data_IF_553924586546
#
_entry.id   IF_553924586546
#
_cell.length_a   1.000
_cell.length_b   1.000
_cell.length_c   1.000
_cell.angle_alpha   90.00
_cell.angle_beta   90.00
_cell.angle_gamma   90.00
#
_symmetry.space_group_name_H-M   'P 1'
#
loop_
_entity.id
_entity.type
_entity.pdbx_description
1 polymer ?
#
# COMPACT_ATOMS: atom_id res chain seq x y z
N UNK A 1 8.68 25.77 -4.58
CA UNK A 1 7.14 26.13 -3.93
C UNK A 1 7.33 26.61 -2.84
N UNK A 2 7.06 27.74 -2.49
CA UNK A 2 6.90 28.32 -1.71
C UNK A 2 5.43 27.90 -0.47
N UNK A 3 5.47 27.40 0.77
CA UNK A 3 4.42 27.07 1.06
C UNK A 3 3.37 27.90 1.33
N UNK A 4 1.78 28.05 1.52
CA UNK A 4 0.96 29.10 1.75
C UNK A 4 1.30 29.37 3.63
N UNK A 5 1.23 30.63 4.12
CA UNK A 5 1.14 31.08 5.76
C UNK A 5 0.07 30.69 6.51
N UNK A 6 -0.08 29.98 7.41
CA UNK A 6 -0.46 29.40 8.27
C UNK A 6 -2.20 30.43 8.78
N UNK A 7 -3.18 29.45 8.75
CA UNK A 7 -4.56 30.17 9.04
C UNK A 7 -4.86 29.68 10.12
N UNK A 8 -5.02 31.57 10.92
CA UNK A 8 -5.00 31.61 12.32
C UNK A 8 -6.60 30.85 13.10
N UNK A 9 -7.44 30.27 11.56
CA UNK A 9 -8.69 29.49 11.64
C UNK A 9 -8.24 27.69 12.74
N UNK A 10 -8.88 27.37 13.60
CA UNK A 10 -8.91 26.04 13.68
C UNK A 10 -9.39 25.23 12.64
N UNK A 11 -8.11 24.11 12.20
CA UNK A 11 -8.61 23.39 10.65
C UNK A 11 -10.39 22.46 11.48
N UNK A 12 -11.04 22.38 10.63
CA UNK A 12 -11.88 21.62 11.36
C UNK A 12 -11.63 19.94 11.59
N UNK A 13 -12.39 19.84 12.97
CA UNK A 13 -12.20 18.91 13.30
C UNK A 13 -13.20 17.55 13.06
N UNK A 14 -12.35 16.80 12.00
CA UNK A 14 -13.40 15.69 11.18
C UNK A 14 -13.58 14.60 12.51
N UNK A 15 -14.46 14.35 12.86
CA UNK A 15 -14.95 12.86 13.92
C UNK A 15 -13.75 11.95 13.86
N UNK A 16 -13.88 10.65 14.80
CA UNK A 16 -13.31 10.24 14.66
C UNK A 16 -14.08 9.01 13.75
N UNK A 17 -13.39 8.75 12.56
CA UNK A 17 -13.47 8.09 11.29
C UNK A 17 -13.80 6.32 12.26
N UNK A 18 -14.55 5.93 11.90
CA UNK A 18 -14.87 4.22 12.63
C UNK A 18 -13.89 3.44 12.14
N UNK A 19 -12.87 2.93 12.77
CA UNK A 19 -12.04 1.73 12.75
C UNK A 19 -11.91 0.26 12.97
N UNK A 20 -12.15 -0.35 12.18
CA UNK A 20 -12.08 -2.13 12.65
C UNK A 20 -11.14 -3.00 12.00
N UNK A 21 -10.91 -4.03 12.47
CA UNK A 21 -9.34 -4.87 12.27
C UNK A 21 -10.42 -5.47 11.03
N UNK A 22 -9.77 -5.57 9.73
CA UNK A 22 -10.40 -5.99 8.87
C UNK A 22 -9.43 -7.18 8.50
N UNK A 23 -9.13 -6.96 7.08
CA UNK A 23 -7.79 -7.82 6.39
C UNK A 23 -6.44 -7.08 6.77
N UNK A 24 -6.32 -6.16 7.50
CA UNK A 24 -5.29 -5.10 8.74
C UNK A 24 -4.84 -5.28 9.53
N UNK A 25 -3.28 -5.68 9.73
CA UNK A 25 -2.77 -6.15 11.13
C UNK A 25 -3.46 -5.20 12.48
N UNK A 26 -3.61 -4.33 11.98
CA UNK A 26 -4.15 -2.97 12.94
C UNK A 26 -5.54 -2.70 13.01
N UNK A 27 -6.57 -2.28 13.25
CA UNK A 27 -7.80 -0.99 13.19
C UNK A 27 -7.43 -0.07 12.24
N UNK A 28 -8.24 0.08 11.18
CA UNK A 28 -7.88 0.32 10.31
C UNK A 28 -9.68 0.76 10.00
N UNK A 29 -9.38 2.45 9.41
CA UNK A 29 -10.82 3.05 8.98
C UNK A 29 -11.18 2.39 7.32
N UNK A 30 -12.66 2.26 6.81
CA UNK A 30 -12.67 1.56 5.93
C UNK A 30 -11.53 2.33 5.04
N UNK A 31 -10.63 1.89 4.22
CA UNK A 31 -9.75 2.21 2.73
C UNK A 31 -10.06 1.35 1.59
N UNK A 32 -10.38 1.89 0.91
CA UNK A 32 -10.03 0.82 -0.42
C UNK A 32 -8.59 0.55 -0.86
N UNK A 33 -8.35 -0.69 0.07
CA UNK A 33 -7.20 -1.17 -0.58
C UNK A 33 -6.22 -1.09 0.49
N UNK A 34 -4.61 -1.84 0.05
CA UNK A 34 -3.84 -2.16 1.07
C UNK A 34 -3.59 -0.28 1.43
N UNK A 35 -2.87 -0.67 2.63
CA UNK A 35 -2.55 0.81 3.38
C UNK A 35 -0.69 1.11 2.47
N UNK A 36 -0.21 0.69 1.85
CA UNK A 36 1.17 0.88 0.98
C UNK A 36 0.05 2.31 -0.12
N UNK A 37 -0.81 2.19 -0.25
CA UNK A 37 -1.43 2.35 -1.55
C UNK A 37 -1.69 3.87 -1.10
N UNK A 38 -2.02 4.08 0.24
CA UNK A 38 -2.64 4.87 1.35
C UNK A 38 -1.45 6.15 1.73
N UNK A 39 -0.41 5.15 1.31
CA UNK A 39 0.84 5.92 2.34
C UNK A 39 1.79 6.94 1.25
N UNK A 40 1.43 6.40 0.01
CA UNK A 40 1.87 7.49 -1.19
C UNK A 40 0.95 8.03 -1.40
N UNK A 41 -0.12 8.23 -1.00
CA UNK A 41 -1.38 9.22 -1.59
C UNK A 41 -1.01 10.57 -1.17
N UNK A 42 0.00 11.09 -1.04
CA UNK A 42 0.67 12.54 -1.00
C UNK A 42 1.35 12.64 -2.17
N UNK A 43 2.15 11.64 -2.84
CA UNK A 43 3.00 11.84 -4.24
C UNK A 43 2.30 10.74 -5.20
N UNK A 44 1.01 11.64 -5.87
CA UNK A 44 0.39 10.09 -6.83
C UNK A 44 1.18 9.60 -8.07
N UNK A 45 2.28 10.42 -8.44
CA UNK A 45 3.11 10.34 -9.73
C UNK A 45 4.25 8.94 -9.03
N UNK A 46 4.56 9.08 -7.94
CA UNK A 46 5.30 7.61 -7.16
C UNK A 46 3.87 6.34 -7.01
N UNK A 47 2.64 6.89 -6.91
CA UNK A 47 1.53 5.76 -6.49
C UNK A 47 1.24 4.86 -7.97
N UNK A 48 1.78 5.99 -8.91
CA UNK A 48 1.29 5.58 -10.13
C UNK A 48 2.61 4.51 -10.57
N UNK A 49 3.45 4.67 -10.37
CA UNK A 49 5.00 4.01 -10.19
C UNK A 49 5.03 3.18 -9.77
N UNK A 50 4.36 2.99 -8.89
CA UNK A 50 4.45 1.62 -7.86
C UNK A 50 3.40 0.67 -8.41
N UNK A 51 2.40 0.95 -8.87
CA UNK A 51 1.33 0.63 -9.51
C UNK A 51 1.96 -0.20 -11.07
N UNK A 52 2.74 0.75 -11.88
CA UNK A 52 3.50 0.18 -13.05
C UNK A 52 4.35 -1.50 -12.83
N UNK A 53 4.90 -0.96 -11.51
CA UNK A 53 5.91 -1.62 -11.14
C UNK A 53 5.13 -3.60 -11.11
N UNK A 54 4.83 -3.14 -9.94
CA UNK A 54 3.95 -3.62 -9.50
C UNK A 54 3.19 -5.04 -10.18
N UNK A 55 2.63 -4.16 -11.27
CA UNK A 55 2.05 -5.31 -12.90
C UNK A 55 2.81 -6.15 -13.42
N UNK A 56 4.02 -5.02 -13.81
CA UNK A 56 5.34 -5.55 -14.33
C UNK A 56 6.33 -6.96 -13.64
N UNK A 57 6.50 -6.75 -12.81
CA UNK A 57 7.28 -7.89 -11.39
C UNK A 57 6.46 -8.57 -10.71
N UNK A 58 5.12 -8.67 -10.73
CA UNK A 58 4.79 -9.28 -9.36
C UNK A 58 3.33 -9.55 -9.32
N UNK A 59 2.18 -8.89 -9.27
CA UNK A 59 0.95 -9.08 -9.39
C UNK A 59 0.00 -7.69 -9.88
N UNK A 60 -0.79 -7.41 -10.78
CA UNK A 60 -1.76 -6.21 -10.43
C UNK A 60 -2.01 -5.92 -9.29
N UNK A 61 -1.98 -4.85 -9.01
CA UNK A 61 -2.39 -3.87 -7.29
C UNK A 61 -3.84 -4.32 -7.19
N UNK A 62 -4.64 -4.39 -8.18
CA UNK A 62 -6.19 -5.20 -8.10
C UNK A 62 -6.45 -6.18 -7.87
N UNK A 63 -5.27 -7.18 -8.03
CA UNK A 63 -5.70 -8.78 -8.41
C UNK A 63 -4.88 -9.11 -6.44
N UNK A 64 -4.71 -8.20 -6.54
CA UNK A 64 -3.42 -8.43 -5.05
C UNK A 64 -4.08 -9.98 -3.85
N UNK A 65 -5.22 -9.24 -4.18
CA UNK A 65 -6.32 -10.72 -3.13
C UNK A 65 -7.48 -11.65 -3.50
N UNK A 66 -6.89 -11.57 -5.00
CA UNK A 66 -7.93 -12.73 -5.73
C UNK A 66 -6.57 -13.66 -6.47
N UNK A 67 -5.32 -13.22 -6.99
CA UNK A 67 -4.93 -14.12 -7.75
C UNK A 67 -3.59 -14.92 -7.16
N UNK A 68 -3.76 -16.11 -5.88
CA UNK A 68 -2.51 -15.86 -5.19
C UNK A 68 -1.76 -17.38 -5.70
N UNK A 69 -1.90 -17.40 -7.10
CA UNK A 69 -1.05 -19.02 -7.80
C UNK A 69 -0.70 -18.27 -9.52
N UNK A 70 -0.60 -17.07 -9.63
CA UNK A 70 -0.17 -16.27 -10.68
C UNK A 70 1.46 -17.12 -11.33
N UNK A 71 1.51 -17.78 -12.33
CA UNK A 71 2.71 -18.23 -13.03
C UNK A 71 3.05 -17.44 -14.34
N UNK A 72 2.40 -16.02 -14.47
CA UNK A 72 2.45 -15.36 -15.59
C UNK A 72 3.89 -14.32 -16.26
N UNK A 73 4.88 -14.77 -14.81
CA UNK A 73 6.30 -14.12 -15.25
C UNK A 73 7.11 -15.77 -15.11
N UNK A 74 8.40 -14.83 -15.13
CA UNK A 74 9.83 -16.21 -14.71
C UNK A 74 9.53 -17.04 -13.78
N UNK A 75 9.00 -16.26 -12.98
CA UNK A 75 8.90 -16.37 -11.68
C UNK A 75 7.05 -16.92 -11.07
N UNK A 76 6.76 -17.95 -10.20
CA UNK A 76 5.24 -18.08 -9.84
C UNK A 76 5.40 -17.02 -9.01
N UNK A 77 3.79 -16.47 -8.85
CA UNK A 77 3.59 -15.50 -7.33
C UNK A 77 4.29 -16.17 -5.95
N UNK A 78 4.18 -17.45 -5.91
CA UNK A 78 4.60 -17.90 -4.75
C UNK A 78 6.29 -18.08 -4.28
N UNK A 79 7.24 -17.92 -5.61
CA UNK A 79 8.07 -18.02 -5.51
C UNK A 79 8.96 -16.61 -5.46
N UNK A 80 7.70 -15.40 -5.63
CA UNK A 80 7.85 -14.25 -5.75
C UNK A 80 7.65 -13.39 -4.23
N UNK A 81 7.00 -14.74 -3.57
CA UNK A 81 7.01 -13.92 -1.81
C UNK A 81 7.56 -14.49 -1.25
N UNK A 82 7.86 -15.78 -1.17
CA UNK A 82 9.57 -16.27 -0.99
C UNK A 82 10.75 -15.45 -0.70
N UNK A 83 10.86 -15.25 -1.92
CA UNK A 83 11.97 -13.59 -2.04
C UNK A 83 11.56 -12.67 -1.40
N UNK A 84 10.21 -11.93 -1.38
CA UNK A 84 10.06 -10.92 -0.95
C UNK A 84 10.01 -11.23 0.67
N UNK A 85 9.32 -12.13 1.23
CA UNK A 85 9.69 -12.38 2.87
C UNK A 85 11.10 -12.63 3.27
N UNK A 86 11.91 -12.99 2.41
CA UNK A 86 13.12 -13.14 3.04
C UNK A 86 13.84 -11.97 3.02
N UNK A 87 13.84 -11.38 2.30
CA UNK A 87 14.05 -9.84 1.68
C UNK A 87 13.63 -8.92 2.69
N UNK A 88 12.23 -8.80 3.32
CA UNK A 88 11.96 -8.17 4.03
C UNK A 88 12.82 -8.68 5.74
N UNK A 89 12.54 -10.38 6.04
CA UNK A 89 13.12 -10.38 6.94
C UNK A 89 14.78 -10.51 7.32
N UNK A 90 15.52 -9.94 6.28
CA UNK A 90 16.70 -9.40 6.08
C UNK A 90 16.88 -8.04 6.27
N UNK A 91 15.87 -7.28 6.35
CA UNK A 91 15.71 -5.64 6.54
C UNK A 91 14.73 -5.57 7.68
N UNK A 92 14.45 -6.38 8.14
CA UNK A 92 13.62 -6.27 9.71
C UNK A 92 12.24 -5.20 9.32
N UNK A 93 11.78 -5.36 8.21
CA UNK A 93 10.74 -4.88 7.31
C UNK A 93 9.25 -5.50 8.16
N UNK A 94 8.99 -4.48 9.19
CA UNK A 94 7.50 -5.15 9.82
C UNK A 94 6.62 -5.49 8.86
N UNK A 95 6.23 -4.28 7.90
CA UNK A 95 5.19 -4.19 7.23
C UNK A 95 4.81 -5.10 5.63
#
# INVERSE_FOLDING_TARGET
>A
VSLPDPSPTEPPKHGAVPTAITSHWVPTAEIKGPNVLKALSAVPFENESLSLLSSAQYVRLGDLLSDLSSDQNSLSRMQVEVIAARTSKLNECFY
#
